data_IF_312848368116
#
_entry.id   IF_312848368116
#
_cell.length_a   1.000
_cell.length_b   1.000
_cell.length_c   1.000
_cell.angle_alpha   90.00
_cell.angle_beta   90.00
_cell.angle_gamma   90.00
#
_symmetry.space_group_name_H-M   'P 1'
#
loop_
_entity.id
_entity.type
_entity.pdbx_description
1 polymer ?
#
# COMPACT_ATOMS: atom_id res chain seq x y z
N UNK A 1 -14.02 7.02 -11.44
CA UNK A 1 -14.56 8.09 -11.60
C UNK A 1 -13.64 9.54 -11.91
N UNK A 2 -14.20 9.99 -12.96
CA UNK A 2 -13.40 11.29 -12.97
C UNK A 2 -13.78 12.42 -12.02
N UNK A 3 -12.94 12.90 -10.90
CA UNK A 3 -12.87 14.12 -9.89
C UNK A 3 -13.08 15.03 -10.39
N UNK A 4 -11.90 15.94 -11.62
CA UNK A 4 -12.35 17.10 -11.34
C UNK A 4 -11.58 17.16 -13.11
N UNK A 5 -12.33 17.74 -13.88
CA UNK A 5 -11.88 17.73 -15.48
C UNK A 5 -11.73 19.62 -15.67
N UNK A 6 -10.67 19.31 -16.21
CA UNK A 6 -9.54 20.46 -16.60
C UNK A 6 -9.74 20.54 -17.65
N UNK A 7 -10.08 21.43 -18.85
CA UNK A 7 -10.20 21.06 -20.56
C UNK A 7 -10.42 20.02 -20.68
N UNK A 8 -8.99 19.20 -21.35
CA UNK A 8 -8.62 17.82 -21.90
C UNK A 8 -8.24 16.78 -20.69
N UNK A 9 -7.72 17.14 -19.82
CA UNK A 9 -6.96 16.83 -18.59
C UNK A 9 -8.34 15.95 -17.42
N UNK A 10 -8.21 14.80 -17.28
CA UNK A 10 -9.32 14.01 -16.41
C UNK A 10 -8.35 13.62 -15.13
N UNK A 11 -8.67 14.19 -13.88
CA UNK A 11 -8.50 14.00 -13.29
C UNK A 11 -9.25 13.11 -11.92
N UNK A 12 -8.24 11.96 -12.04
CA UNK A 12 -9.18 10.47 -11.26
C UNK A 12 -9.10 10.69 -9.89
N UNK A 13 -10.33 10.26 -9.42
CA UNK A 13 -9.86 10.17 -7.92
C UNK A 13 -8.95 9.39 -7.23
N UNK A 14 -8.71 8.39 -7.84
CA UNK A 14 -7.45 7.22 -8.08
C UNK A 14 -6.48 8.66 -7.44
N UNK A 15 -6.14 8.99 -8.96
CA UNK A 15 -4.19 9.63 -8.58
C UNK A 15 -4.31 10.74 -7.42
N UNK A 16 -5.48 11.49 -6.97
CA UNK A 16 -5.97 11.95 -6.39
C UNK A 16 -5.14 11.60 -4.81
N UNK A 17 -5.85 10.40 -4.37
CA UNK A 17 -5.74 9.78 -3.29
C UNK A 17 -4.20 9.35 -2.98
N UNK A 18 -3.52 8.82 -4.07
CA UNK A 18 -2.25 8.97 -4.27
C UNK A 18 -1.71 10.24 -3.90
N UNK A 19 -1.49 11.43 -4.66
CA UNK A 19 -1.02 12.46 -4.13
C UNK A 19 -1.49 12.66 -2.92
N UNK A 20 -2.37 13.11 -2.65
CA UNK A 20 -3.05 13.43 -1.27
C UNK A 20 -2.06 12.57 -0.08
N UNK A 21 -2.25 10.97 -0.17
CA UNK A 21 -1.78 10.13 0.40
C UNK A 21 -0.26 10.18 0.81
N UNK A 22 0.65 10.47 -0.52
CA UNK A 22 1.94 10.82 -0.23
C UNK A 22 2.55 12.23 0.44
N UNK A 23 1.68 13.32 0.39
CA UNK A 23 1.96 14.66 0.39
C UNK A 23 1.11 14.89 2.08
N UNK A 24 0.31 13.91 2.58
CA UNK A 24 -0.11 14.07 4.35
C UNK A 24 0.73 12.94 5.02
N UNK A 25 1.18 11.80 3.94
CA UNK A 25 2.01 11.23 4.69
C UNK A 25 3.42 11.43 4.67
N UNK A 26 4.07 12.38 3.64
CA UNK A 26 4.88 13.38 4.40
C UNK A 26 5.29 14.24 5.37
N UNK A 27 3.83 14.61 5.56
CA UNK A 27 3.30 16.07 6.58
C UNK A 27 3.78 15.58 7.65
N UNK A 28 3.30 13.92 7.82
CA UNK A 28 2.89 13.46 9.23
C UNK A 28 4.29 12.71 9.61
N UNK A 29 4.83 12.91 8.76
CA UNK A 29 6.48 11.90 9.02
C UNK A 29 7.09 13.35 10.01
N UNK A 30 7.52 14.50 8.62
CA UNK A 30 8.11 15.55 9.08
C UNK A 30 7.54 16.10 10.25
N UNK A 31 6.27 16.37 10.01
CA UNK A 31 5.84 17.38 11.53
C UNK A 31 5.70 16.87 12.80
N UNK A 32 5.72 15.71 12.88
CA UNK A 32 5.14 14.95 13.95
C UNK A 32 6.11 13.54 14.15
N UNK A 33 6.82 12.84 13.77
CA UNK A 33 7.69 11.83 13.57
C UNK A 33 9.46 12.05 13.97
N UNK A 34 9.81 13.10 13.15
CA UNK A 34 11.33 13.20 12.95
C UNK A 34 11.37 14.17 13.41
N UNK A 35 12.48 14.19 14.70
CA UNK A 35 12.58 15.40 14.92
C UNK A 35 14.15 16.03 14.89
N UNK A 36 15.04 15.08 14.23
CA UNK A 36 16.37 14.80 13.46
C UNK A 36 16.15 16.71 12.62
N UNK A 37 16.71 17.29 12.58
CA UNK A 37 16.61 18.00 11.19
C UNK A 37 17.45 17.63 9.92
N UNK A 38 18.89 16.67 10.24
CA UNK A 38 19.40 15.81 8.88
C UNK A 38 18.54 14.96 8.65
N UNK A 39 17.84 13.91 9.31
CA UNK A 39 17.34 12.72 9.11
C UNK A 39 15.64 13.83 8.45
N UNK A 40 15.13 14.67 8.50
CA UNK A 40 14.36 15.51 7.96
C UNK A 40 14.51 15.86 6.94
N UNK A 41 15.69 16.33 6.24
CA UNK A 41 16.33 16.47 4.81
C UNK A 41 16.73 15.28 3.96
N UNK A 42 17.47 14.35 4.69
CA UNK A 42 17.18 13.29 3.96
C UNK A 42 16.01 12.80 3.61
N UNK A 43 15.07 12.49 4.76
CA UNK A 43 13.85 12.00 4.35
C UNK A 43 12.85 12.96 2.97
N UNK A 44 13.32 14.18 2.83
CA UNK A 44 12.93 15.12 1.87
C UNK A 44 13.54 14.72 0.92
N UNK A 45 14.47 14.55 0.48
CA UNK A 45 15.16 13.85 -0.90
C UNK A 45 14.82 12.21 -1.52
N UNK A 46 14.38 11.41 0.04
CA UNK A 46 13.79 10.45 -0.43
C UNK A 46 12.53 9.99 -1.06
N UNK A 47 11.80 11.27 -1.06
CA UNK A 47 10.12 11.19 -1.69
C UNK A 47 10.74 11.30 -3.00
N UNK A 48 11.55 11.20 -3.63
CA UNK A 48 12.00 11.81 -5.16
C UNK A 48 12.13 10.24 -5.84
N UNK A 49 13.00 9.46 -4.42
CA UNK A 49 13.48 8.25 -4.84
C UNK A 49 12.23 7.17 -4.64
N UNK A 50 11.13 7.67 -3.44
CA UNK A 50 9.91 6.86 -3.87
C UNK A 50 9.04 6.89 -4.64
N UNK A 51 9.22 7.76 -4.94
CA UNK A 51 8.01 8.10 -6.51
C UNK A 51 8.72 7.43 -8.15
N UNK A 52 10.02 7.67 -8.03
CA UNK A 52 11.38 6.86 -8.88
C UNK A 52 10.33 5.35 -8.75
N UNK A 53 10.69 5.22 -7.52
CA UNK A 53 10.73 3.19 -7.13
C UNK A 53 8.57 3.07 -7.21
N UNK A 54 8.09 3.99 -7.01
CA UNK A 54 6.78 3.58 -7.44
C UNK A 54 5.95 3.23 -8.90
N UNK A 55 6.93 4.10 -10.01
CA UNK A 55 6.58 4.44 -11.08
C UNK A 55 7.35 2.97 -11.35
N UNK A 56 8.49 2.86 -11.29
CA UNK A 56 9.69 1.94 -12.06
C UNK A 56 9.27 0.30 -11.97
N UNK A 57 9.59 0.15 -10.60
CA UNK A 57 8.79 -1.13 -9.91
C UNK A 57 7.47 -1.14 -9.90
N UNK A 58 6.45 -0.63 -10.25
CA UNK A 58 5.16 -0.84 -11.07
C UNK A 58 4.64 -0.93 -12.55
N UNK A 59 5.75 -0.34 -13.02
CA UNK A 59 6.11 -1.03 -14.61
C UNK A 59 6.50 -1.93 -14.95
N UNK A 60 8.20 -2.21 -14.10
CA UNK A 60 8.88 -3.43 -14.40
C UNK A 60 7.83 -4.86 -13.86
N UNK A 61 6.77 -4.36 -12.82
CA UNK A 61 6.50 -5.47 -12.01
C UNK A 61 4.72 -5.93 -13.13
N UNK A 62 4.45 -4.75 -13.62
CA UNK A 62 3.15 -4.92 -14.79
C UNK A 62 3.82 -5.97 -15.97
N UNK A 63 4.64 -5.53 -16.52
CA UNK A 63 5.92 -5.92 -17.64
C UNK A 63 6.30 -7.71 -17.35
N UNK A 64 6.85 -8.07 -16.26
CA UNK A 64 7.27 -9.03 -15.65
C UNK A 64 6.18 -10.17 -15.78
N UNK A 65 4.88 -9.60 -14.80
CA UNK A 65 3.83 -10.58 -14.38
C UNK A 65 3.25 -10.79 -14.95
N UNK A 66 2.34 -9.73 -15.79
CA UNK A 66 1.28 -9.49 -16.58
C UNK A 66 1.29 -9.92 -17.86
N UNK A 67 1.94 -9.49 -18.73
CA UNK A 67 2.35 -9.40 -20.07
C UNK A 67 3.46 -9.86 -20.95
N UNK A 68 4.30 -10.33 -19.81
CA UNK A 68 5.88 -10.98 -20.36
C UNK A 68 5.68 -10.73 -21.90
N UNK A 69 5.14 -11.62 -22.61
CA UNK A 69 5.08 -11.89 -23.77
C UNK A 69 4.92 -10.93 -25.19
N UNK A 70 3.76 -9.94 -24.67
CA UNK A 70 4.00 -9.16 -25.63
C UNK A 70 5.00 -8.05 -25.32
N UNK A 71 5.67 -7.21 -24.50
CA UNK A 71 6.47 -6.20 -23.76
C UNK A 71 7.95 -7.17 -24.49
N UNK A 72 8.06 -8.42 -24.80
CA UNK A 72 9.13 -9.35 -25.33
C UNK A 72 9.14 -8.80 -27.00
N UNK A 73 7.92 -8.91 -27.57
CA UNK A 73 7.65 -8.48 -28.90
C UNK A 73 8.11 -6.90 -29.14
N UNK A 74 7.34 -6.29 -28.41
CA UNK A 74 7.26 -4.95 -28.38
C UNK A 74 7.85 -4.18 -27.09
N UNK A 75 9.11 -4.15 -27.06
CA UNK A 75 10.23 -3.65 -25.59
C UNK A 75 10.10 -2.15 -25.77
N UNK A 76 9.47 -1.11 -26.96
CA UNK A 76 9.71 -0.22 -26.77
C UNK A 76 8.43 0.48 -25.63
N UNK A 77 7.18 -0.21 -25.92
CA UNK A 77 6.22 0.48 -25.01
C UNK A 77 6.66 -0.01 -23.43
N UNK A 78 7.87 -0.97 -23.15
CA UNK A 78 8.30 -1.18 -21.63
C UNK A 78 8.28 0.36 -20.71
N UNK A 79 8.63 1.39 -22.20
CA UNK A 79 8.72 2.66 -21.49
C UNK A 79 7.65 3.33 -21.10
N UNK A 80 6.77 3.24 -22.21
CA UNK A 80 5.51 3.91 -22.33
C UNK A 80 4.52 3.86 -21.22
N UNK A 81 4.71 4.15 -20.14
CA UNK A 81 3.90 4.74 -18.67
C UNK A 81 2.90 5.19 -18.67
N UNK A 82 2.25 6.06 -19.86
CA UNK A 82 1.14 6.62 -20.24
C UNK A 82 0.16 5.75 -21.02
N UNK A 83 0.35 4.96 -21.33
CA UNK A 83 0.02 3.76 -21.70
C UNK A 83 -1.11 2.73 -20.59
N UNK A 84 -0.77 3.12 -19.56
CA UNK A 84 -1.31 2.51 -18.10
C UNK A 84 -0.47 0.90 -18.02
N UNK A 85 -0.70 0.43 -17.00
CA UNK A 85 0.25 -0.68 -16.56
C UNK A 85 0.38 -0.66 -15.71
N UNK A 86 0.49 -0.81 -14.58
CA UNK A 86 1.41 -0.56 -13.26
C UNK A 86 0.79 -1.55 -12.37
N UNK A 87 1.61 -2.30 -11.83
CA UNK A 87 1.43 -3.43 -11.01
C UNK A 87 1.68 -2.99 -9.02
N UNK A 88 0.73 -3.05 -8.18
CA UNK A 88 0.82 -2.77 -7.14
C UNK A 88 2.08 -3.29 -6.29
N UNK A 89 2.02 -4.57 -5.92
CA UNK A 89 3.17 -5.22 -5.96
C UNK A 89 4.59 -4.63 -6.57
N UNK A 90 4.63 -4.94 -7.57
CA UNK A 90 6.03 -3.76 -8.36
C UNK A 90 6.14 -3.09 -7.74
N UNK A 91 5.21 -1.78 -7.85
CA UNK A 91 5.46 -0.46 -6.88
C UNK A 91 5.51 -0.54 -5.55
N UNK A 92 5.33 -1.44 -4.78
CA UNK A 92 5.28 -1.68 -3.22
C UNK A 92 7.17 -2.14 -3.30
N UNK A 93 7.61 -3.09 -4.13
CA UNK A 93 8.84 -3.57 -4.10
C UNK A 93 9.54 -2.48 -4.75
N UNK A 94 9.25 -1.25 -5.24
CA UNK A 94 10.04 -0.45 -6.20
C UNK A 94 10.19 0.64 -4.87
N UNK A 95 9.34 0.75 -3.97
CA UNK A 95 9.42 1.52 -2.76
C UNK A 95 10.77 1.19 -1.74
N UNK A 96 10.41 -0.35 -1.38
CA UNK A 96 11.69 -1.03 -0.76
C UNK A 96 12.89 -0.84 -0.80
N UNK A 97 12.88 -1.00 -2.48
CA UNK A 97 14.44 -1.16 -2.74
C UNK A 97 15.04 0.19 -3.25
N UNK A 98 14.43 1.32 -3.62
CA UNK A 98 14.65 2.81 -3.46
C UNK A 98 14.94 3.03 -2.50
N UNK A 99 14.22 2.75 -1.42
CA UNK A 99 14.48 3.53 0.07
C UNK A 99 15.65 2.81 0.33
N UNK A 100 15.98 1.45 0.54
CA UNK A 100 17.19 0.80 0.37
C UNK A 100 18.36 1.35 -0.12
N UNK A 101 18.55 1.29 -0.94
CA UNK A 101 18.97 2.11 -1.80
C UNK A 101 19.62 3.51 -1.43
N UNK A 102 18.98 3.88 -1.36
CA UNK A 102 18.80 5.78 -1.24
C UNK A 102 19.60 5.60 0.60
N UNK A 103 19.00 4.62 1.31
CA UNK A 103 19.84 4.69 3.06
C UNK A 103 21.09 3.69 2.74
N UNK A 104 21.35 2.98 2.19
CA UNK A 104 23.03 2.82 1.90
C UNK A 104 23.97 4.09 1.31
N UNK A 105 23.70 4.62 0.30
CA UNK A 105 24.04 5.54 -0.49
C UNK A 105 24.21 7.17 0.65
N UNK A 106 23.87 7.19 1.61
CA UNK A 106 23.30 8.11 2.96
C UNK A 106 24.35 7.37 4.23
N UNK A 107 24.34 6.11 3.62
CA UNK A 107 25.02 6.05 5.20
C UNK A 107 24.10 5.75 6.58
N UNK A 108 22.65 5.44 6.30
CA UNK A 108 21.65 6.17 6.87
C UNK A 108 21.44 4.01 7.54
N UNK A 109 20.76 3.90 8.57
CA UNK A 109 20.17 2.72 8.64
C UNK A 109 18.86 3.09 7.92
N UNK A 110 18.75 1.72 7.28
CA UNK A 110 17.54 1.57 6.21
C UNK A 110 16.32 1.68 7.20
N UNK A 111 16.36 1.34 8.37
CA UNK A 111 14.69 1.04 9.14
C UNK A 111 14.49 2.06 9.63
N UNK A 112 15.11 3.16 9.87
CA UNK A 112 14.33 4.54 9.83
C UNK A 112 13.74 4.93 8.81
N UNK A 113 13.79 4.82 7.69
CA UNK A 113 12.92 5.34 6.59
C UNK A 113 11.79 4.54 6.32
N UNK A 114 12.20 3.18 6.28
CA UNK A 114 11.33 1.92 6.45
C UNK A 114 10.44 2.42 7.56
N UNK A 115 10.43 2.76 8.90
CA UNK A 115 9.50 2.46 9.60
C UNK A 115 8.67 3.64 9.93
N UNK A 116 9.47 5.10 9.03
CA UNK A 116 8.72 5.96 8.75
C UNK A 116 7.75 6.07 7.75
N UNK A 117 8.16 5.37 6.63
CA UNK A 117 7.26 5.01 5.38
C UNK A 117 6.10 3.68 5.93
N UNK A 118 6.51 2.98 6.87
CA UNK A 118 5.42 2.49 7.71
C UNK A 118 4.17 3.06 8.21
N UNK A 119 4.50 3.81 9.10
CA UNK A 119 4.03 4.78 10.25
C UNK A 119 2.97 5.43 9.78
N UNK A 120 3.26 6.07 8.29
CA UNK A 120 2.76 6.72 7.26
C UNK A 120 1.81 6.14 5.93
N UNK A 121 1.93 4.98 6.10
CA UNK A 121 1.59 4.05 4.76
C UNK A 121 -0.27 4.09 5.16
N UNK A 122 -0.43 3.58 6.04
CA UNK A 122 -1.99 3.40 6.76
C UNK A 122 -2.89 4.58 6.20
N UNK A 123 -2.33 6.25 6.07
CA UNK A 123 -3.28 7.10 5.33
C UNK A 123 -2.92 7.34 3.90
N UNK A 124 -2.04 6.54 3.64
CA UNK A 124 -2.73 6.10 1.71
C UNK A 124 -3.32 4.60 1.88
N UNK A 125 -2.85 4.08 2.68
CA UNK A 125 -4.20 3.01 2.66
C UNK A 125 -5.29 3.08 2.27
N UNK A 126 -5.78 4.40 3.28
CA UNK A 126 -7.57 4.58 3.53
C UNK A 126 -7.71 5.30 2.91
N UNK A 127 -6.80 6.49 2.05
CA UNK A 127 -7.50 7.51 0.66
C UNK A 127 -7.81 6.50 -0.58
N UNK A 128 -6.52 5.47 -0.42
CA UNK A 128 -6.80 4.66 -2.03
C UNK A 128 -7.84 3.62 -2.15
N UNK A 129 -8.53 3.27 -0.71
CA UNK A 129 -9.36 2.33 -0.39
C UNK A 129 -11.08 2.78 -0.21
N UNK A 130 -11.08 3.99 0.01
CA UNK A 130 -12.13 5.76 -0.09
C UNK A 130 -12.27 5.40 -1.70
N UNK A 131 -11.13 5.89 -2.35
CA UNK A 131 -11.36 5.79 -3.78
C UNK A 131 -11.35 4.60 -4.89
N UNK A 132 -11.33 3.19 -4.47
CA UNK A 132 -11.82 2.20 -4.78
C UNK A 132 -13.60 2.12 -4.36
N UNK A 133 -13.72 2.49 -3.46
CA UNK A 133 -15.12 2.59 -2.91
C UNK A 133 -15.73 3.61 -3.79
N UNK A 134 -15.56 4.76 -4.13
CA UNK A 134 -15.90 5.94 -5.20
C UNK A 134 -15.71 5.38 -6.49
N UNK A 135 -14.87 4.58 -6.84
CA UNK A 135 -15.10 3.81 -8.12
C UNK A 135 -15.80 1.87 -8.41
N UNK A 136 -16.30 2.27 -7.78
CA UNK A 136 -17.01 0.40 -7.48
C UNK A 136 -15.91 -0.39 -7.41
N UNK A 137 -14.77 -0.18 -7.42
CA UNK A 137 -13.99 -1.51 -7.76
C UNK A 137 -13.88 -2.16 -6.24
N UNK A 138 -12.81 -3.45 -6.95
CA UNK A 138 -12.78 -4.16 -5.18
C UNK A 138 -13.79 -4.76 -4.09
N UNK A 139 -15.01 -4.48 -4.98
CA UNK A 139 -16.10 -4.53 -4.26
C UNK A 139 -16.37 -6.33 -3.28
N UNK A 140 -17.18 -6.13 -2.12
CA UNK A 140 -17.38 -7.38 -1.54
C UNK A 140 -18.33 -8.04 -2.27
N UNK A 141 -18.36 -9.51 -1.34
CA UNK A 141 -19.63 -10.78 -1.66
C UNK A 141 -20.75 -10.33 -1.57
N UNK A 142 -22.37 -10.95 -2.08
CA UNK A 142 -23.43 -10.70 -2.05
C UNK A 142 -23.22 -10.99 -0.22
N UNK A 143 -24.41 -9.79 -0.04
CA UNK A 143 -24.84 -10.16 1.46
C UNK A 143 -26.03 -9.36 1.54
N UNK A 144 -27.07 -10.08 2.67
CA UNK A 144 -28.75 -9.48 3.26
C UNK A 144 -27.86 -8.46 4.54
N UNK A 145 -26.58 -8.32 4.70
CA UNK A 145 -26.66 -7.45 6.43
C UNK A 145 -27.12 -5.81 6.02
N UNK A 146 -27.25 -5.06 6.97
CA UNK A 146 -28.00 -3.91 7.09
C UNK A 146 -27.53 -2.96 6.24
N UNK A 147 -26.11 -2.77 6.69
CA UNK A 147 -25.37 -1.61 5.52
C UNK A 147 -24.37 -2.23 4.49
N UNK A 148 -25.45 -3.04 3.48
CA UNK A 148 -24.56 -3.67 2.48
C UNK A 148 -25.14 -2.19 1.31
N UNK A 149 -24.53 -2.55 0.26
CA UNK A 149 -24.20 -1.06 -0.01
C UNK A 149 -24.15 -1.85 -2.12
N UNK A 150 -25.05 -1.24 -2.70
CA UNK A 150 -25.92 -1.76 -4.26
C UNK A 150 -24.46 -1.23 -5.16
N UNK A 151 -23.80 -1.60 -5.86
CA UNK A 151 -22.44 -0.83 -6.93
C UNK A 151 -23.39 -0.86 -8.14
N UNK A 152 -24.24 -0.02 -8.31
CA UNK A 152 -25.26 0.28 -9.30
C UNK A 152 -24.11 0.45 -11.11
N UNK A 153 -22.62 0.68 -10.75
CA UNK A 153 -21.95 0.36 -12.03
C UNK A 153 -21.55 -0.69 -12.19
N UNK A 154 -21.91 -1.46 -11.61
CA UNK A 154 -21.70 -3.31 -11.68
C UNK A 154 -22.92 -4.20 -11.72
N UNK A 155 -23.33 -4.23 -10.72
CA UNK A 155 -25.01 -4.77 -10.38
C UNK A 155 -25.72 -4.41 -10.29
N UNK A 156 -27.45 -4.75 -9.48
CA UNK A 156 -28.37 -4.65 -8.72
C UNK A 156 -28.20 -4.98 -7.27
N UNK A 157 -26.91 -6.20 -7.23
CA UNK A 157 -26.80 -6.96 -6.16
C UNK A 157 -26.05 -6.13 -4.88
N UNK A 158 -26.79 -6.52 -3.53
CA UNK A 158 -26.35 -6.07 -2.10
C UNK A 158 -25.27 -6.76 -1.96
N UNK A 159 -23.82 -6.09 -1.72
CA UNK A 159 -22.86 -6.59 -1.73
C UNK A 159 -22.01 -5.76 0.03
N UNK A 160 -21.37 -6.72 0.36
CA UNK A 160 -20.49 -6.30 1.70
C UNK A 160 -19.38 -4.93 0.95
N UNK A 161 -19.55 -3.84 1.10
CA UNK A 161 -18.78 -2.86 0.87
C UNK A 161 -17.22 -3.02 1.53
N UNK A 162 -16.19 -4.01 1.02
CA UNK A 162 -15.07 -4.49 1.90
C UNK A 162 -14.65 -3.37 1.65
N UNK A 163 -14.81 -2.55 0.67
CA UNK A 163 -13.30 -1.04 0.34
C UNK A 163 -13.45 -0.17 2.02
N UNK A 164 -14.39 -0.29 2.49
CA UNK A 164 -14.87 0.75 3.57
C UNK A 164 -14.27 -0.12 5.08
N UNK A 165 -14.57 -1.18 4.81
CA UNK A 165 -13.58 -2.73 6.09
C UNK A 165 -12.45 -2.11 6.01
N UNK A 166 -12.02 -2.38 4.39
CA UNK A 166 -10.22 -2.45 4.46
C UNK A 166 -9.55 -0.77 4.77
N UNK A 167 -10.49 0.13 4.43
CA UNK A 167 -10.10 1.89 4.72
C UNK A 167 -10.03 1.66 6.51
N UNK A 168 -11.09 1.18 6.93
CA UNK A 168 -11.21 1.27 8.69
C UNK A 168 -9.94 0.31 9.25
N UNK A 169 -9.99 -1.14 8.48
CA UNK A 169 -8.81 -1.62 9.13
C UNK A 169 -7.54 -1.48 8.94
N UNK A 170 -7.15 -1.88 7.70
CA UNK A 170 -5.66 -1.45 7.41
C UNK A 170 -5.61 0.38 7.35
N UNK A 171 -6.69 1.06 7.24
CA UNK A 171 -6.23 2.75 7.12
C UNK A 171 -6.48 3.16 8.76
N UNK A 172 -7.70 3.16 9.43
CA UNK A 172 -7.79 3.89 10.94
C UNK A 172 -7.03 3.07 11.50
N UNK A 173 -7.30 2.05 12.26
CA UNK A 173 -6.76 0.98 13.09
C UNK A 173 -6.13 0.79 13.40
N UNK A 174 -5.51 0.73 12.17
CA UNK A 174 -3.62 0.36 11.88
C UNK A 174 -3.07 1.60 12.24
N UNK A 175 -3.68 2.51 11.69
CA UNK A 175 -2.97 3.96 12.24
C UNK A 175 -2.79 4.18 13.47
N UNK A 176 -4.07 3.86 14.21
CA UNK A 176 -4.49 4.36 15.74
C UNK A 176 -2.99 3.54 16.64
N UNK A 177 -3.11 2.17 15.85
CA UNK A 177 -1.94 1.10 16.61
C UNK A 177 -0.52 1.39 16.32
N UNK A 178 -0.25 2.15 15.01
CA UNK A 178 1.02 2.14 15.02
C UNK A 178 1.47 3.16 15.71
N UNK A 179 0.55 4.41 15.84
CA UNK A 179 0.66 5.67 16.89
C UNK A 179 0.69 5.76 18.10
N UNK A 180 0.15 4.81 18.55
CA UNK A 180 0.35 4.30 20.04
C UNK A 180 1.76 3.32 20.16
N UNK A 181 1.90 3.24 18.95
CA UNK A 181 3.08 2.28 19.18
C UNK A 181 4.31 3.21 19.82
N UNK A 182 4.25 4.16 18.49
CA UNK A 182 5.50 5.34 18.27
C UNK A 182 5.12 6.47 19.67
N UNK A 183 4.13 6.43 20.35
CA UNK A 183 4.28 7.39 21.96
C UNK A 183 5.04 6.54 23.16
N UNK A 184 4.55 5.31 22.64
CA UNK A 184 5.94 4.48 23.29
C UNK A 184 7.02 4.11 23.12
N UNK A 185 8.01 5.08 22.53
CA UNK A 185 9.17 4.83 22.09
C UNK A 185 9.26 3.87 21.12
N UNK A 186 8.36 3.00 20.18
CA UNK A 186 9.10 1.84 19.70
C UNK A 186 9.90 2.60 18.07
N UNK A 187 9.37 3.83 18.13
CA UNK A 187 9.93 4.51 16.36
C UNK A 187 11.78 4.16 16.56
N UNK A 188 11.78 4.74 18.07
CA UNK A 188 13.56 5.17 18.49
C UNK A 188 14.21 3.67 17.97
N UNK A 189 13.46 2.36 17.97
CA UNK A 189 13.76 0.88 17.96
C UNK A 189 13.97 1.22 16.49
N UNK A 190 14.75 1.17 14.74
CA UNK A 190 14.62 0.87 13.94
C UNK A 190 14.27 -0.45 13.77
N UNK A 191 13.16 -0.82 13.01
CA UNK A 191 12.53 -1.85 12.10
C UNK A 191 11.50 -2.11 13.09
N UNK A 192 11.48 -2.02 14.36
CA UNK A 192 9.71 -2.77 15.01
C UNK A 192 8.70 -1.87 14.32
N UNK A 193 8.40 -0.47 14.10
CA UNK A 193 7.67 -0.14 13.40
C UNK A 193 7.39 -1.07 11.97
N UNK A 194 7.84 -1.70 11.62
CA UNK A 194 7.82 -1.69 10.16
C UNK A 194 7.30 -3.09 10.17
N UNK A 195 7.66 -3.99 11.25
CA UNK A 195 7.29 -5.47 11.43
C UNK A 195 6.15 -5.11 12.46
N UNK A 196 5.83 -4.58 12.91
CA UNK A 196 4.45 -4.04 13.61
C UNK A 196 3.39 -3.71 12.26
N UNK A 197 4.09 -3.16 11.15
CA UNK A 197 3.20 -2.47 10.33
C UNK A 197 2.82 -4.27 9.45
N UNK A 198 3.60 -4.94 9.39
CA UNK A 198 3.39 -6.19 8.41
C UNK A 198 2.79 -7.23 9.16
N UNK A 199 2.78 -7.16 10.34
CA UNK A 199 1.77 -8.13 11.73
C UNK A 199 0.48 -7.94 11.49
N UNK A 200 0.08 -6.68 11.55
CA UNK A 200 -1.60 -5.96 11.62
C UNK A 200 -1.58 -5.97 10.68
N UNK A 201 -1.25 -5.08 9.66
CA UNK A 201 -1.85 -5.04 8.00
C UNK A 201 -2.06 -6.58 7.85
N UNK A 202 -1.29 -7.77 7.65
CA UNK A 202 -1.33 -9.04 7.29
C UNK A 202 -2.56 -9.34 8.14
N UNK A 203 -2.38 -9.27 9.27
CA UNK A 203 -4.01 -10.12 10.07
C UNK A 203 -5.61 -9.28 9.45
N UNK A 204 -4.96 -7.98 9.29
CA UNK A 204 -6.45 -7.17 8.94
C UNK A 204 -6.42 -7.71 7.73
N UNK A 205 -5.89 -7.70 6.59
CA UNK A 205 -5.93 -8.03 5.40
C UNK A 205 -6.25 -9.83 5.26
N UNK A 206 -5.60 -10.70 5.78
CA UNK A 206 -6.56 -11.85 6.16
C UNK A 206 -8.15 -12.23 5.82
N UNK A 207 -8.39 -11.57 7.10
CA UNK A 207 -9.16 -11.09 7.50
C UNK A 207 -10.42 -10.99 7.01
N UNK A 208 -10.60 -9.30 5.99
CA UNK A 208 -11.48 -8.76 4.89
C UNK A 208 -11.66 -9.83 3.90
N UNK A 209 -10.36 -10.39 3.32
CA UNK A 209 -10.69 -11.34 2.43
C UNK A 209 -12.00 -12.25 2.43
N UNK A 210 -12.29 -12.73 3.43
CA UNK A 210 -13.50 -13.53 3.59
C UNK A 210 -14.73 -12.26 3.21
N UNK A 211 -14.69 -11.46 3.14
CA UNK A 211 -15.83 -10.66 3.09
C UNK A 211 -15.58 -10.11 1.42
N UNK A 212 -14.36 -10.29 0.69
CA UNK A 212 -14.11 -9.83 -0.23
C UNK A 212 -14.76 -10.37 -1.87
N UNK A 213 -14.86 -10.26 -2.87
CA UNK A 213 -15.04 -11.11 -4.23
C UNK A 213 -13.53 -11.40 -4.24
N UNK A 214 -12.93 -12.66 -4.43
CA UNK A 214 -11.59 -13.12 -5.22
C UNK A 214 -11.15 -12.55 -6.70
N UNK A 215 -10.03 -11.95 -6.61
CA UNK A 215 -9.59 -11.71 -7.91
C UNK A 215 -10.07 -12.77 -9.16
N UNK A 216 -10.78 -12.53 -10.33
CA UNK A 216 -11.16 -13.28 -11.23
C UNK A 216 -10.16 -13.99 -11.74
N UNK A 217 -9.18 -13.44 -12.05
CA UNK A 217 -7.69 -14.39 -12.68
C UNK A 217 -7.20 -15.14 -12.27
N UNK A 218 -7.60 -14.62 -10.63
CA UNK A 218 -6.84 -16.19 -9.62
C UNK A 218 -7.88 -16.85 -8.72
N UNK A 219 -8.79 -16.78 -8.51
CA UNK A 219 -10.11 -17.30 -7.75
C UNK A 219 -9.43 -17.50 -6.86
N UNK A 220 -10.27 -19.20 -6.06
CA UNK A 220 -9.62 -19.72 -4.71
C UNK A 220 -8.56 -20.81 -5.31
N UNK A 221 -7.15 -20.59 -4.32
CA UNK A 221 -5.95 -21.50 -4.97
C UNK A 221 -5.80 -22.41 -3.52
N UNK A 222 -5.06 -23.15 -3.04
CA UNK A 222 -4.52 -23.79 -2.57
C UNK A 222 -5.78 -23.43 -0.68
N UNK A 223 -6.02 -24.90 -0.46
CA UNK A 223 -6.96 -24.86 0.53
C UNK A 223 -8.18 -23.68 0.72
N UNK A 224 -8.55 -23.69 -0.49
CA UNK A 224 -9.26 -22.50 -0.97
C UNK A 224 -9.54 -21.15 -0.33
N UNK A 225 -7.75 -20.71 -0.35
CA UNK A 225 -7.00 -19.33 0.20
C UNK A 225 -7.40 -18.09 -1.11
N UNK A 226 -7.83 -17.54 -0.81
CA UNK A 226 -7.14 -16.10 -1.99
C UNK A 226 -5.80 -15.99 -1.78
N UNK A 227 -5.74 -15.32 -3.12
CA UNK A 227 -4.03 -15.34 -3.13
C UNK A 227 -3.44 -14.28 -2.05
N UNK A 228 -4.35 -12.68 -1.52
CA UNK A 228 -4.23 -11.97 -0.56
C UNK A 228 -4.01 -12.69 0.60
N UNK A 229 -4.53 -13.71 1.25
CA UNK A 229 -4.65 -14.71 2.00
C UNK A 229 -3.20 -15.34 2.34
N UNK A 230 -2.68 -15.90 1.25
CA UNK A 230 -1.72 -16.69 1.23
C UNK A 230 -0.74 -15.48 1.13
N UNK A 231 -0.53 -14.60 1.13
CA UNK A 231 0.49 -13.73 0.80
C UNK A 231 0.52 -12.53 2.37
N UNK A 232 -0.50 -12.71 2.97
CA UNK A 232 -0.86 -12.19 4.17
C UNK A 232 -0.23 -12.96 5.26
N UNK A 233 -0.64 -14.20 5.37
CA UNK A 233 0.34 -15.65 6.33
C UNK A 233 1.56 -15.17 5.98
N UNK A 234 2.40 -15.45 4.89
CA UNK A 234 3.70 -14.58 4.46
C UNK A 234 4.08 -13.58 5.14
N UNK A 235 3.33 -12.51 5.33
CA UNK A 235 3.73 -11.07 5.80
C UNK A 235 3.81 -11.81 7.12
N UNK A 236 2.91 -11.85 8.04
CA UNK A 236 2.73 -12.24 9.36
C UNK A 236 3.90 -12.94 10.23
N UNK A 237 4.36 -14.24 9.14
CA UNK A 237 5.56 -14.89 10.01
C UNK A 237 6.34 -13.93 9.70
N UNK A 238 6.86 -13.44 8.40
CA UNK A 238 8.04 -12.27 8.05
C UNK A 238 8.24 -11.07 9.03
N UNK A 239 7.04 -10.56 9.32
CA UNK A 239 6.64 -9.43 10.59
C UNK A 239 6.93 -9.88 11.83
N UNK A 240 6.66 -11.23 12.23
CA UNK A 240 6.92 -11.95 13.48
C UNK A 240 9.05 -11.95 13.56
N UNK A 241 9.26 -12.92 12.24
CA UNK A 241 10.81 -13.00 11.75
C UNK A 241 11.42 -11.29 12.90
N UNK A 242 10.89 -10.77 11.63
CA UNK A 242 11.81 -9.14 11.71
C UNK A 242 11.40 -8.61 13.53
N UNK A 243 10.43 -8.84 14.06
CA UNK A 243 9.95 -8.04 15.38
C UNK A 243 11.08 -9.27 16.11
N UNK A 244 11.16 -10.00 16.25
CA UNK A 244 12.21 -11.06 17.14
C UNK A 244 13.46 -10.60 16.96
N UNK A 245 13.98 -10.68 15.50
CA UNK A 245 15.43 -9.91 15.71
C UNK A 245 15.71 -8.37 15.94
N UNK A 246 14.42 -7.54 15.65
CA UNK A 246 14.61 -5.91 15.67
C UNK A 246 14.75 -5.85 17.36
N UNK A 247 13.90 -6.56 18.03
CA UNK A 247 13.43 -6.85 19.39
C UNK A 247 15.19 -7.24 20.06
N UNK A 248 15.99 -7.86 19.40
CA UNK A 248 16.76 -8.34 20.14
C UNK A 248 18.11 -7.56 19.79
N UNK A 249 18.09 -7.21 19.11
CA UNK A 249 19.19 -6.19 18.66
C UNK A 249 19.06 -4.31 18.91
N UNK A 250 17.74 -3.93 19.76
CA UNK A 250 17.52 -3.12 20.27
C UNK A 250 17.26 -2.97 22.00
#
# INVERSE_FOLDING_TARGET
PIAIQIFSLEIRWYSLSYIFGILVGWLYCKKILIKDKNISQLFDDLISYIIIGIILGGRLGYVLFYNLKYYLDNPIEIVMIWNGGLSFHGGLLGVIVFTIFYAKKKSVNKFIFLDLISASAPIGIFLGRVSNFINSELYGKQTDVLWSVIFSRIDNVARHPSQIYEALLEGVILFIILFLLIKKNYLLKPGLISAFFLIFYSIFRFFVEFFRVPDEQLGFLYLNLTMGQIISLIFIIFGFYLFSIKKNEN
#
